data_IF_676095729795
#
_entry.id   IF_676095729795
#
_cell.length_a   1.000
_cell.length_b   1.000
_cell.length_c   1.000
_cell.angle_alpha   90.00
_cell.angle_beta   90.00
_cell.angle_gamma   90.00
#
_symmetry.space_group_name_H-M   'P 1'
#
loop_
_entity.id
_entity.type
_entity.pdbx_description
1 polymer ?
#
# COMPACT_ATOMS: atom_id res chain seq x y z
N UNK A 1 -27.29 11.50 -5.72
CA UNK A 1 -26.39 11.22 -6.06
C UNK A 1 -25.34 11.33 -4.79
N UNK A 2 -25.46 10.51 -4.00
CA UNK A 2 -24.76 9.94 -3.00
C UNK A 2 -23.23 9.95 -3.21
N UNK A 3 -22.73 11.08 -3.05
CA UNK A 3 -20.87 10.94 -2.62
C UNK A 3 -20.58 10.07 -1.90
N UNK A 4 -19.74 8.98 -2.10
CA UNK A 4 -19.83 7.92 -1.22
C UNK A 4 -18.70 8.64 -0.51
N UNK A 5 -18.49 8.31 1.05
CA UNK A 5 -18.13 8.54 1.96
C UNK A 5 -16.83 7.77 1.73
N UNK A 6 -15.76 8.44 2.21
CA UNK A 6 -14.39 7.85 2.14
C UNK A 6 -14.34 6.53 3.34
N UNK A 7 -14.73 5.24 3.01
CA UNK A 7 -14.46 3.81 3.15
C UNK A 7 -13.49 4.12 4.13
N UNK A 8 -13.82 3.90 6.03
CA UNK A 8 -13.15 4.06 6.69
C UNK A 8 -12.24 2.75 6.90
N UNK A 9 -10.98 2.87 6.42
CA UNK A 9 -10.04 1.40 5.76
C UNK A 9 -9.37 1.58 7.21
N UNK A 10 -9.97 0.26 8.01
CA UNK A 10 -9.32 -0.31 8.80
C UNK A 10 -7.74 -0.99 9.15
N UNK A 11 -7.21 -0.77 9.63
CA UNK A 11 -5.72 -1.37 9.77
C UNK A 11 -5.94 -2.62 9.47
N UNK A 12 -4.72 -3.08 8.94
CA UNK A 12 -4.40 -4.78 8.79
C UNK A 12 -4.70 -4.96 7.24
N UNK A 13 -4.93 -6.40 7.06
CA UNK A 13 -4.37 -6.58 5.30
C UNK A 13 -4.94 -6.07 4.20
N UNK A 14 -5.73 -5.70 3.96
CA UNK A 14 -6.34 -4.60 3.02
C UNK A 14 -5.92 -3.50 2.36
N UNK A 15 -5.35 -2.53 3.93
CA UNK A 15 -5.01 -1.38 3.87
C UNK A 15 -3.24 -1.94 3.83
N UNK A 16 -3.11 -3.00 4.08
CA UNK A 16 -1.24 -3.09 3.71
C UNK A 16 -1.06 -3.47 1.98
N UNK A 17 -1.98 -3.99 1.40
CA UNK A 17 -1.63 -4.48 0.24
C UNK A 17 -2.26 -3.20 -0.74
N UNK A 18 -2.60 -2.29 -0.60
CA UNK A 18 -3.42 -0.84 -0.86
C UNK A 18 -2.17 -0.07 -1.07
N UNK A 19 -1.21 0.32 0.60
CA UNK A 19 -0.07 0.77 0.56
C UNK A 19 1.02 0.02 -0.35
N UNK A 20 1.07 -1.24 -0.37
CA UNK A 20 2.16 -2.27 -0.86
C UNK A 20 2.11 -1.71 -2.68
N UNK A 21 0.44 -1.77 -3.12
CA UNK A 21 0.54 -1.53 -4.75
C UNK A 21 0.60 0.12 -4.99
N UNK A 22 -0.04 0.68 -4.46
CA UNK A 22 -0.12 1.92 -4.95
C UNK A 22 1.45 3.07 -4.15
N UNK A 23 1.68 2.59 -3.16
CA UNK A 23 2.26 3.62 -2.26
C UNK A 23 4.16 2.82 -2.67
N UNK A 24 4.39 1.59 -2.44
CA UNK A 24 5.22 0.98 -2.23
C UNK A 24 5.45 0.39 -3.74
N UNK A 25 4.71 0.68 -4.75
CA UNK A 25 5.42 0.53 -6.26
C UNK A 25 5.34 -1.58 -5.99
N UNK A 26 4.74 -2.19 -5.42
CA UNK A 26 4.26 -3.61 -5.27
C UNK A 26 3.51 -4.00 -7.08
N UNK A 27 3.98 -5.37 -7.36
CA UNK A 27 3.22 -5.65 -8.87
C UNK A 27 2.84 -6.83 -8.30
N UNK A 28 1.57 -7.45 -9.34
CA UNK A 28 1.11 -9.01 -8.91
C UNK A 28 2.12 -9.64 -10.20
N UNK A 29 2.40 -10.92 -9.23
CA UNK A 29 3.53 -11.55 -9.60
C UNK A 29 2.31 -13.45 -9.89
N UNK A 30 3.05 -13.68 -11.15
CA UNK A 30 2.45 -15.11 -11.32
C UNK A 30 3.88 -15.87 -11.49
N UNK A 31 3.83 -17.43 -11.03
CA UNK A 31 4.62 -18.37 -11.19
C UNK A 31 4.57 -18.96 -12.99
N UNK A 32 5.53 -18.94 -13.47
CA UNK A 32 5.24 -19.53 -15.03
C UNK A 32 5.46 -21.21 -15.25
N UNK A 33 5.78 -22.05 -14.10
CA UNK A 33 5.56 -23.39 -13.91
C UNK A 33 4.08 -23.73 -13.54
N UNK A 34 3.18 -23.74 -14.13
CA UNK A 34 1.91 -24.29 -13.95
C UNK A 34 1.88 -25.86 -14.00
N UNK A 35 2.22 -26.62 -13.06
CA UNK A 35 1.63 -28.13 -12.60
C UNK A 35 0.79 -28.41 -12.47
N UNK A 36 -0.01 -27.54 -12.19
CA UNK A 36 -1.79 -27.58 -12.07
C UNK A 36 -2.57 -26.01 -11.70
N UNK A 37 -3.58 -26.05 -12.19
CA UNK A 37 -4.48 -24.63 -11.80
C UNK A 37 -4.27 -23.77 -10.20
N UNK A 38 -4.11 -24.57 -9.68
CA UNK A 38 -3.94 -24.91 -8.00
C UNK A 38 -2.63 -24.29 -7.36
N UNK A 39 -1.81 -24.29 -8.30
CA UNK A 39 -0.11 -23.99 -8.36
C UNK A 39 -0.06 -22.56 -8.97
N UNK A 40 -1.29 -22.04 -9.10
CA UNK A 40 -1.26 -20.92 -9.99
C UNK A 40 -1.04 -19.71 -9.05
N UNK A 41 0.30 -19.52 -8.53
CA UNK A 41 0.87 -18.82 -7.52
C UNK A 41 0.48 -17.28 -7.29
N UNK A 42 0.03 -16.86 -6.34
CA UNK A 42 -0.22 -15.24 -6.14
C UNK A 42 0.55 -14.67 -5.37
N UNK A 43 1.63 -13.92 -5.94
CA UNK A 43 2.55 -12.80 -5.17
C UNK A 43 2.50 -11.78 -5.47
N UNK A 44 2.38 -10.63 -3.96
CA UNK A 44 2.76 -9.19 -4.71
C UNK A 44 4.44 -9.18 -4.04
N UNK A 45 4.88 -8.91 -5.03
CA UNK A 45 6.71 -8.36 -5.03
C UNK A 45 7.04 -6.95 -5.88
N UNK A 46 8.28 -7.06 -5.71
CA UNK A 46 8.89 -5.80 -6.48
C UNK A 46 9.21 -6.14 -7.85
N UNK A 47 9.39 -4.97 -8.83
CA UNK A 47 10.38 -5.72 -9.75
C UNK A 47 11.76 -6.58 -9.88
N UNK A 48 12.08 -5.61 -8.58
CA UNK A 48 13.74 -6.70 -8.22
C UNK A 48 13.53 -8.38 -7.75
N UNK A 49 12.11 -8.59 -7.32
CA UNK A 49 12.01 -10.02 -7.24
C UNK A 49 11.70 -10.57 -8.65
N UNK A 50 11.31 -9.49 -9.55
CA UNK A 50 11.48 -10.49 -10.86
C UNK A 50 12.73 -10.80 -11.33
N UNK A 51 13.29 -9.90 -11.49
CA UNK A 51 15.11 -9.91 -11.56
C UNK A 51 16.09 -11.18 -11.09
N UNK A 52 15.69 -11.02 -9.80
CA UNK A 52 16.16 -12.10 -8.85
C UNK A 52 15.95 -13.59 -9.57
N UNK A 53 14.14 -14.02 -9.66
CA UNK A 53 13.87 -15.06 -9.85
C UNK A 53 14.33 -15.67 -11.14
N UNK A 54 15.08 -14.74 -11.92
CA UNK A 54 15.56 -15.68 -13.31
C UNK A 54 14.85 -15.99 -14.34
N UNK A 55 13.32 -15.40 -14.64
CA UNK A 55 12.56 -15.43 -15.39
C UNK A 55 11.40 -16.41 -15.16
N UNK A 56 11.29 -17.19 -13.54
CA UNK A 56 10.50 -17.95 -12.95
C UNK A 56 9.14 -16.80 -12.89
N UNK A 57 9.07 -15.89 -12.42
CA UNK A 57 7.99 -14.70 -11.98
C UNK A 57 7.56 -13.87 -13.36
N UNK A 58 6.60 -13.90 -13.61
CA UNK A 58 6.06 -12.83 -14.57
C UNK A 58 5.16 -11.62 -14.10
N UNK A 59 5.19 -10.47 -14.25
CA UNK A 59 4.20 -9.50 -13.99
C UNK A 59 2.63 -9.32 -14.55
N UNK A 60 1.44 -9.45 -13.56
CA UNK A 60 -0.08 -9.72 -14.68
C UNK A 60 -0.75 -8.29 -14.09
N UNK A 61 -1.52 -7.94 -14.97
CA UNK A 61 -1.87 -6.92 -14.93
C UNK A 61 -3.75 -6.87 -13.91
N UNK A 62 -4.10 -5.97 -13.05
CA UNK A 62 -5.25 -6.51 -12.07
C UNK A 62 -6.24 -6.54 -12.41
N UNK A 63 -6.68 -6.39 -13.72
CA UNK A 63 -8.12 -7.60 -14.34
C UNK A 63 -7.83 -9.06 -14.59
N UNK A 64 -6.30 -9.58 -15.10
CA UNK A 64 -6.01 -10.92 -15.13
C UNK A 64 -6.03 -11.46 -13.87
N UNK A 65 -6.07 -10.62 -12.83
CA UNK A 65 -5.72 -10.66 -11.19
C UNK A 65 -7.21 -11.30 -10.67
N UNK A 66 -8.22 -10.68 -11.08
CA UNK A 66 -9.40 -11.11 -10.46
C UNK A 66 -10.10 -12.16 -10.57
N UNK A 67 -9.48 -12.78 -11.91
CA UNK A 67 -9.79 -14.12 -12.19
C UNK A 67 -9.51 -14.92 -11.22
N UNK A 68 -8.15 -15.09 -10.87
CA UNK A 68 -7.51 -15.95 -10.02
C UNK A 68 -7.75 -15.67 -8.38
N UNK A 69 -8.52 -14.55 -8.12
CA UNK A 69 -8.42 -14.15 -6.69
C UNK A 69 -9.29 -14.87 -5.95
N UNK A 70 -10.60 -16.02 -6.74
CA UNK A 70 -10.99 -16.66 -5.54
C UNK A 70 -10.48 -17.87 -5.38
N UNK A 71 -8.77 -18.21 -5.48
CA UNK A 71 -8.81 -19.53 -5.31
C UNK A 71 -7.07 -20.03 -4.48
N UNK A 72 -6.77 -18.74 -3.63
CA UNK A 72 -6.10 -19.12 -2.23
C UNK A 72 -5.60 -17.75 -2.14
N UNK A 73 -5.33 -17.96 -0.60
CA UNK A 73 -4.21 -16.37 -0.04
C UNK A 73 -2.89 -16.67 -0.13
N UNK A 74 -2.31 -15.97 -0.63
CA UNK A 74 -0.67 -15.65 -0.70
C UNK A 74 -0.27 -14.46 -0.65
N UNK A 75 -0.78 -13.68 0.05
CA UNK A 75 -0.13 -12.12 -0.12
C UNK A 75 0.67 -12.00 1.20
N UNK A 76 1.27 -12.97 1.72
CA UNK A 76 2.12 -13.32 2.85
C UNK A 76 3.13 -12.07 2.58
N UNK A 77 4.13 -11.86 1.78
CA UNK A 77 4.93 -11.20 1.27
C UNK A 77 4.81 -9.66 1.63
N UNK A 78 3.78 -9.33 1.51
CA UNK A 78 3.41 -7.47 1.68
C UNK A 78 3.16 -7.20 3.38
N UNK A 79 4.79 -6.60 4.05
CA UNK A 79 5.00 -6.06 5.14
C UNK A 79 3.71 -5.62 5.73
N UNK A 80 3.28 -5.97 7.16
CA UNK A 80 2.62 -5.06 7.71
C UNK A 80 2.45 -3.89 7.98
N UNK A 81 2.66 -2.84 6.71
CA UNK A 81 2.61 -1.49 7.02
C UNK A 81 1.91 -0.35 8.25
N UNK A 82 0.59 -1.46 8.32
CA UNK A 82 -0.49 -0.37 9.23
C UNK A 82 -0.46 -1.31 10.37
N UNK A 83 0.35 -2.09 10.40
CA UNK A 83 0.40 -2.22 12.16
C UNK A 83 1.37 -3.01 12.49
N UNK A 84 2.91 -3.03 12.16
CA UNK A 84 3.87 -2.64 12.17
C UNK A 84 5.15 -1.55 12.54
N UNK A 85 5.77 -1.12 12.75
CA UNK A 85 6.41 0.38 12.97
C UNK A 85 7.38 -0.03 12.10
N UNK A 86 8.27 -1.28 12.26
CA UNK A 86 9.32 -1.01 11.14
C UNK A 86 9.01 -1.26 9.86
N UNK A 87 7.87 -1.92 9.36
CA UNK A 87 7.07 -1.42 7.88
C UNK A 87 6.77 -0.13 8.08
N UNK A 88 5.56 0.52 8.60
CA UNK A 88 5.42 1.86 8.35
C UNK A 88 6.65 2.66 8.08
N UNK A 89 8.14 2.70 8.83
CA UNK A 89 8.92 3.21 8.96
C UNK A 89 9.73 3.19 6.88
N UNK A 90 9.31 1.93 6.25
CA UNK A 90 10.13 2.04 4.89
C UNK A 90 8.34 2.80 4.19
N UNK A 91 7.54 2.67 4.23
CA UNK A 91 6.61 4.19 4.08
C UNK A 91 7.23 5.22 3.82
N UNK A 92 7.60 5.84 5.21
CA UNK A 92 7.69 7.18 4.88
C UNK A 92 9.26 6.94 4.93
N UNK A 93 10.05 6.17 4.57
CA UNK A 93 11.30 6.30 3.70
C UNK A 93 10.63 6.38 1.81
N UNK A 94 10.06 5.70 1.68
CA UNK A 94 8.98 5.47 -0.04
C UNK A 94 9.09 7.62 0.11
N UNK A 95 7.74 7.80 0.52
CA UNK A 95 7.22 9.10 0.63
C UNK A 95 8.59 10.26 0.84
N UNK A 96 9.23 9.83 1.46
CA UNK A 96 10.83 10.84 1.87
C UNK A 96 11.64 10.91 -0.09
N UNK A 97 11.47 9.36 -0.30
CA UNK A 97 12.22 9.54 -1.63
C UNK A 97 11.27 10.62 -2.80
N UNK A 98 10.33 10.17 -3.00
CA UNK A 98 9.26 11.16 -3.64
C UNK A 98 9.11 12.65 -3.27
N UNK A 99 9.93 12.99 -2.16
CA UNK A 99 10.05 14.73 -2.12
C UNK A 99 9.28 15.29 -1.17
N UNK A 100 8.53 13.93 -0.43
CA UNK A 100 7.71 14.48 0.68
C UNK A 100 8.05 14.44 2.30
N UNK A 101 7.60 15.76 2.99
CA UNK A 101 8.27 15.97 4.07
C UNK A 101 6.95 15.17 5.02
N UNK A 102 7.25 14.74 6.32
CA UNK A 102 6.91 13.65 7.51
C UNK A 102 6.95 14.31 8.53
N UNK A 103 5.36 14.48 9.04
CA UNK A 103 5.48 15.22 10.26
C UNK A 103 4.34 14.44 10.66
N UNK A 104 4.47 14.13 12.57
CA UNK A 104 3.58 13.19 13.21
C UNK A 104 3.38 14.04 14.77
N UNK A 105 2.04 14.28 14.81
CA UNK A 105 1.60 15.11 16.21
C UNK A 105 0.44 14.17 16.85
N UNK A 106 0.87 13.98 18.68
CA UNK A 106 0.08 13.61 19.00
C UNK A 106 -0.63 14.24 19.42
N UNK A 107 -2.28 13.54 19.63
CA UNK A 107 -3.83 14.58 20.23
C UNK A 107 -4.21 14.02 21.29
N UNK A 108 -4.72 15.07 21.79
CA UNK A 108 -5.69 13.87 23.09
C UNK A 108 -7.25 13.77 22.16
N UNK A 109 -6.96 12.48 21.73
CA UNK A 109 -8.18 11.64 20.87
C UNK A 109 -8.17 10.35 21.34
N UNK A 110 -8.79 9.95 21.97
CA UNK A 110 -8.27 8.15 22.70
C UNK A 110 -8.56 7.36 21.57
N UNK A 111 -9.73 7.66 20.52
CA UNK A 111 -9.34 6.92 19.32
C UNK A 111 -8.56 7.06 18.53
N UNK A 112 -8.15 8.31 18.20
CA UNK A 112 -7.07 8.08 17.00
C UNK A 112 -6.09 9.35 17.76
N UNK A 113 -5.13 9.39 18.03
CA UNK A 113 -4.40 9.92 18.93
C UNK A 113 -3.01 10.12 17.93
N UNK A 114 -2.93 9.62 16.76
CA UNK A 114 -1.47 9.81 15.96
C UNK A 114 -2.49 10.37 15.04
N UNK A 115 -1.43 11.39 14.19
CA UNK A 115 -1.65 12.50 12.95
C UNK A 115 -0.76 12.77 12.58
N UNK A 116 -0.88 12.17 11.36
CA UNK A 116 0.63 11.60 10.48
C UNK A 116 0.22 12.59 9.17
N UNK A 117 1.13 13.84 8.75
CA UNK A 117 0.70 14.55 7.79
C UNK A 117 2.22 14.18 6.39
N UNK A 118 1.92 14.32 5.26
CA UNK A 118 2.88 14.52 4.24
C UNK A 118 2.36 15.62 3.58
N UNK A 119 3.91 16.21 3.45
CA UNK A 119 3.42 17.71 2.88
C UNK A 119 4.47 17.10 1.25
N UNK A 120 4.70 18.27 0.82
CA UNK A 120 5.53 18.24 -0.72
C UNK A 120 5.84 19.98 -0.65
N UNK A 121 6.37 20.82 -2.00
CA UNK A 121 6.89 22.06 -2.02
C UNK A 121 6.31 22.53 -2.58
N UNK A 122 5.84 21.67 -3.76
CA UNK A 122 4.13 22.57 -4.42
C UNK A 122 3.02 22.67 -3.62
N UNK A 123 2.96 22.62 -2.42
CA UNK A 123 1.91 23.29 -1.14
C UNK A 123 1.06 22.00 -0.90
N UNK A 124 1.18 20.86 -2.10
CA UNK A 124 0.62 19.72 -1.81
C UNK A 124 0.75 18.78 -0.14
N UNK A 125 -0.26 18.99 0.43
CA UNK A 125 -0.18 18.23 2.14
C UNK A 125 -1.70 17.74 2.17
N UNK A 126 -1.60 16.57 2.39
CA UNK A 126 -2.45 15.42 3.28
C UNK A 126 -2.10 14.68 4.60
N UNK A 127 -2.86 15.10 5.11
CA UNK A 127 -2.89 14.76 6.73
C UNK A 127 -3.61 13.29 7.06
N UNK A 128 -3.57 12.21 7.90
CA UNK A 128 -4.68 11.48 8.57
C UNK A 128 -4.34 10.95 10.10
N UNK A 129 -5.36 10.59 10.44
CA UNK A 129 -5.10 10.35 12.03
C UNK A 129 -5.78 8.61 11.93
N UNK A 130 -4.77 7.79 13.13
CA UNK A 130 -4.97 6.57 13.15
C UNK A 130 -4.99 6.08 14.95
N UNK A 131 -5.72 5.24 15.29
CA UNK A 131 -5.52 4.44 16.72
C UNK A 131 -3.52 4.54 16.94
N UNK A 132 -2.90 3.58 15.94
CA UNK A 132 -1.80 3.99 16.14
C UNK A 132 -0.68 4.24 15.09
N UNK A 133 0.54 4.75 15.15
CA UNK A 133 1.37 5.42 14.40
C UNK A 133 1.42 4.93 12.77
N UNK A 134 1.70 3.66 12.81
CA UNK A 134 1.74 3.00 11.78
C UNK A 134 0.38 2.67 10.55
N UNK A 135 -0.82 3.02 11.30
CA UNK A 135 -2.20 3.26 10.67
C UNK A 135 -2.09 3.90 10.06
N UNK A 136 -1.76 5.32 11.28
CA UNK A 136 -2.03 6.94 10.40
C UNK A 136 -0.74 7.11 9.30
N UNK A 137 0.39 6.79 9.38
CA UNK A 137 1.13 6.77 8.17
C UNK A 137 0.71 5.82 7.19
N UNK A 138 0.06 4.46 7.17
CA UNK A 138 -0.76 4.13 6.20
C UNK A 138 -2.02 4.78 5.41
N UNK A 139 -2.54 5.25 6.37
CA UNK A 139 -3.57 6.34 5.56
C UNK A 139 -2.91 7.42 5.10
N UNK A 140 -2.25 8.25 5.35
CA UNK A 140 -1.74 9.84 5.44
C UNK A 140 -1.07 9.13 3.73
N UNK A 141 -0.05 8.13 3.60
CA UNK A 141 0.46 8.05 2.61
C UNK A 141 -0.41 7.53 1.30
N UNK A 142 -1.16 6.64 1.58
CA UNK A 142 -2.38 5.93 0.45
C UNK A 142 -3.31 7.04 0.09
N UNK A 143 -3.56 8.51 1.00
CA UNK A 143 -4.39 9.16 0.33
C UNK A 143 -3.62 10.69 0.05
N UNK A 144 -2.31 10.46 -0.05
CA UNK A 144 -1.51 11.66 -0.60
C UNK A 144 -1.53 10.94 -2.22
N UNK A 145 -0.98 9.76 -2.60
CA UNK A 145 -1.11 9.30 -3.92
C UNK A 145 -2.32 9.36 -4.46
N UNK A 146 -3.27 9.03 -3.83
CA UNK A 146 -4.99 9.22 -4.38
C UNK A 146 -4.95 10.76 -4.74
N UNK A 147 -4.43 11.67 -3.94
CA UNK A 147 -5.12 13.13 -4.38
C UNK A 147 -4.12 13.67 -5.56
N UNK A 148 -2.81 13.08 -5.46
CA UNK A 148 -1.79 13.40 -6.95
C UNK A 148 -2.44 13.09 -7.78
N UNK A 149 -2.79 11.19 -8.21
CA UNK A 149 -3.60 11.01 -9.61
C UNK A 149 -4.91 11.55 -9.63
N UNK A 150 -5.11 12.89 -9.09
CA UNK A 150 -6.74 13.23 -9.34
C UNK A 150 -6.40 14.38 -9.99
N UNK A 151 -5.36 15.15 -10.20
CA UNK A 151 -4.77 16.31 -10.58
C UNK A 151 -4.31 16.27 -11.80
N UNK A 152 -3.56 14.82 -12.21
CA UNK A 152 -3.31 14.49 -13.48
C UNK A 152 -4.08 13.82 -14.43
N UNK A 153 -5.49 14.43 -14.11
CA UNK A 153 -6.53 13.97 -15.45
C UNK A 153 -7.15 15.31 -15.82
#
# INVERSE_FOLDING_TARGET
MEQGRPVVQRPGRDLDIQVALQVMGYIWLKHLLQFSAELAVKWLGTAGDIEASGGVYVAVKPDQFWALKERENHAEAVPCFSTDQAAAEQVIAEMKKRGCRYDVVTMDDAAAPYRVTFSRNDGETVTAAGAAMPEAVAKAALAFVDGAAAVDR
#
